data_IF_536813354369
#
_entry.id   IF_536813354369
#
_cell.length_a   1.000
_cell.length_b   1.000
_cell.length_c   1.000
_cell.angle_alpha   90.00
_cell.angle_beta   90.00
_cell.angle_gamma   90.00
#
_symmetry.space_group_name_H-M   'P 1'
#
loop_
_entity.id
_entity.type
_entity.pdbx_description
1 polymer ?
#
# COMPACT_ATOMS: atom_id res chain seq x y z
N UNK A 1 33.03 69.48 23.11
CA UNK A 1 33.63 67.75 22.75
C UNK A 1 32.99 66.76 23.95
N UNK A 2 32.62 66.95 25.04
CA UNK A 2 32.10 65.97 26.02
C UNK A 2 30.23 65.92 25.56
N UNK A 3 29.77 66.83 25.06
CA UNK A 3 28.39 66.70 25.09
C UNK A 3 28.12 66.16 23.72
N UNK A 4 28.77 65.64 22.99
CA UNK A 4 28.94 64.70 21.56
C UNK A 4 29.65 63.70 22.29
N UNK A 5 30.18 63.27 22.74
CA UNK A 5 30.43 62.29 22.84
C UNK A 5 29.28 61.14 24.43
N UNK A 6 28.77 62.43 25.26
CA UNK A 6 27.63 61.78 26.16
C UNK A 6 26.67 61.38 24.63
N UNK A 7 26.33 62.20 23.82
CA UNK A 7 25.03 62.14 23.32
C UNK A 7 25.71 60.74 22.24
N UNK A 8 26.10 60.46 21.69
CA UNK A 8 27.16 59.44 21.30
C UNK A 8 26.67 57.87 22.05
N UNK A 9 27.26 57.93 23.35
CA UNK A 9 27.17 57.08 24.21
C UNK A 9 25.73 56.47 25.08
N UNK A 10 24.72 57.56 24.78
CA UNK A 10 23.28 57.15 25.28
C UNK A 10 22.54 56.73 23.50
N UNK A 11 23.11 57.09 22.89
CA UNK A 11 22.23 57.00 21.50
C UNK A 11 22.64 55.51 21.22
N UNK A 12 24.06 55.01 21.45
CA UNK A 12 24.47 54.25 21.40
C UNK A 12 23.86 53.14 22.30
N UNK A 13 23.56 53.19 23.57
CA UNK A 13 22.78 52.23 24.97
C UNK A 13 21.65 52.37 24.43
N UNK A 14 20.88 53.26 24.16
CA UNK A 14 19.71 53.89 23.66
C UNK A 14 19.51 52.25 22.40
N UNK A 15 20.27 52.17 21.64
CA UNK A 15 19.96 51.35 19.99
C UNK A 15 19.92 49.24 20.34
N UNK A 16 21.09 49.63 21.37
CA UNK A 16 21.00 48.41 21.89
C UNK A 16 19.97 47.83 22.66
N UNK A 17 19.53 48.65 23.26
CA UNK A 17 18.26 48.15 24.48
C UNK A 17 16.96 48.54 23.57
N UNK A 18 16.88 49.09 22.49
CA UNK A 18 15.68 48.80 21.41
C UNK A 18 15.65 47.90 20.82
N UNK A 19 16.86 47.36 20.02
CA UNK A 19 16.98 46.29 19.09
C UNK A 19 18.13 44.90 20.01
N UNK A 20 17.20 44.20 20.64
CA UNK A 20 17.79 43.49 20.81
C UNK A 20 18.61 42.29 20.01
N UNK A 21 19.55 41.69 19.98
CA UNK A 21 19.90 40.40 18.83
C UNK A 21 18.29 39.64 18.30
N UNK A 22 18.69 39.84 17.51
CA UNK A 22 17.09 39.06 16.72
C UNK A 22 17.42 37.42 16.94
N UNK A 23 16.52 36.94 17.23
CA UNK A 23 17.25 35.50 17.89
C UNK A 23 17.15 34.85 16.36
N UNK A 24 17.43 33.70 15.95
CA UNK A 24 17.41 32.96 14.57
C UNK A 24 15.82 32.56 14.57
N UNK A 25 14.83 33.04 13.66
CA UNK A 25 13.82 32.21 13.19
C UNK A 25 13.85 31.10 12.30
N UNK A 26 12.80 30.62 13.44
CA UNK A 26 12.70 29.25 12.80
C UNK A 26 11.94 29.16 11.87
N UNK A 27 12.92 28.68 11.07
CA UNK A 27 11.89 28.38 9.50
C UNK A 27 11.88 26.89 8.82
N UNK A 28 11.72 26.26 9.91
CA UNK A 28 11.00 24.57 9.89
C UNK A 28 9.86 24.87 10.57
N UNK A 29 8.74 24.08 10.50
CA UNK A 29 7.54 23.54 11.06
C UNK A 29 8.56 22.10 11.55
N UNK A 30 7.55 21.75 12.82
CA UNK A 30 8.06 20.77 13.60
C UNK A 30 7.86 19.37 12.98
N UNK A 31 7.36 19.65 12.07
CA UNK A 31 6.70 17.90 10.67
C UNK A 31 8.35 18.02 9.98
N UNK A 32 8.12 19.15 10.06
CA UNK A 32 9.65 19.07 8.80
C UNK A 32 11.08 18.37 9.27
N UNK A 33 10.88 19.23 10.41
CA UNK A 33 12.14 18.42 11.60
C UNK A 33 12.11 17.17 12.31
N UNK A 34 11.00 16.54 11.95
CA UNK A 34 10.33 15.38 12.87
C UNK A 34 10.67 14.13 11.76
N UNK A 35 9.58 13.73 10.46
CA UNK A 35 9.71 13.06 9.36
C UNK A 35 10.55 13.57 8.55
N UNK A 36 11.84 14.01 8.55
CA UNK A 36 13.10 14.25 8.00
C UNK A 36 13.98 13.38 8.40
N UNK A 37 13.20 12.03 8.49
CA UNK A 37 14.45 10.57 8.77
C UNK A 37 15.34 10.53 7.94
N UNK A 38 16.44 11.25 7.99
CA UNK A 38 17.43 10.92 6.88
C UNK A 38 17.95 8.95 7.07
N UNK A 39 18.61 8.66 5.80
CA UNK A 39 19.16 7.13 5.81
C UNK A 39 17.81 6.54 5.47
N UNK A 40 16.40 6.67 5.80
CA UNK A 40 15.53 5.36 5.63
C UNK A 40 15.49 5.50 3.78
N UNK A 41 16.14 4.30 3.27
CA UNK A 41 16.35 3.54 1.87
C UNK A 41 15.03 2.23 2.00
N UNK A 42 13.97 2.55 1.14
CA UNK A 42 13.47 1.65 0.79
C UNK A 42 13.86 0.25 -0.10
N UNK A 43 14.53 -0.64 1.01
CA UNK A 43 15.41 -2.11 0.18
C UNK A 43 13.90 -2.83 0.01
N UNK A 44 13.37 -3.23 -1.55
CA UNK A 44 12.14 -3.95 -1.50
C UNK A 44 13.46 -5.47 -0.73
N UNK A 45 12.67 -6.37 -0.59
CA UNK A 45 12.75 -7.70 0.04
C UNK A 45 12.92 -8.25 -0.99
N UNK A 46 14.05 -9.12 -0.81
CA UNK A 46 14.74 -10.24 -1.95
C UNK A 46 13.61 -10.80 -2.52
N UNK A 47 13.16 -10.81 -3.75
CA UNK A 47 11.97 -11.81 -4.63
C UNK A 47 12.34 -13.59 -4.46
N UNK A 48 11.96 -14.32 -3.38
CA UNK A 48 12.41 -15.86 -3.88
C UNK A 48 11.98 -16.11 -5.12
N UNK A 49 11.06 -16.14 -6.20
CA UNK A 49 11.18 -16.69 -7.16
C UNK A 49 11.05 -14.94 -8.12
N UNK A 50 10.83 -15.67 -9.57
CA UNK A 50 10.67 -14.64 -10.58
C UNK A 50 9.19 -14.52 -10.41
N UNK A 51 8.95 -13.20 -10.53
CA UNK A 51 7.18 -13.48 -10.31
C UNK A 51 6.64 -12.50 -11.81
N UNK A 52 5.72 -12.87 -12.10
CA UNK A 52 5.48 -11.84 -13.50
C UNK A 52 3.67 -12.02 -13.48
N UNK A 53 3.65 -10.43 -12.71
CA UNK A 53 2.39 -10.05 -12.41
C UNK A 53 0.97 -9.70 -13.51
N UNK A 54 1.54 -9.69 -14.52
CA UNK A 54 0.55 -10.15 -15.77
C UNK A 54 -0.25 -11.25 -16.24
N UNK A 55 1.19 -12.32 -15.67
CA UNK A 55 0.90 -13.90 -16.40
C UNK A 55 -0.01 -14.52 -15.10
N UNK A 56 0.88 -14.30 -13.95
CA UNK A 56 0.25 -15.24 -12.50
C UNK A 56 -0.68 -14.61 -11.93
N UNK A 57 -2.10 -15.85 -11.27
CA UNK A 57 -2.59 -15.47 -10.72
C UNK A 57 -1.77 -14.72 -8.90
N UNK A 58 -2.88 -13.95 -8.93
CA UNK A 58 -2.65 -13.37 -7.05
C UNK A 58 -2.56 -14.98 -5.81
N UNK A 59 -1.59 -15.19 -5.13
CA UNK A 59 -1.98 -16.01 -4.03
C UNK A 59 -2.94 -14.93 -3.09
N UNK A 60 -3.80 -15.64 -2.66
CA UNK A 60 -4.92 -14.90 -1.64
C UNK A 60 -5.42 -16.15 -1.09
N UNK A 61 -5.90 -15.62 0.42
CA UNK A 61 -6.31 -16.99 1.48
C UNK A 61 -7.15 -17.99 0.46
N UNK A 62 -8.43 -16.95 0.02
CA UNK A 62 -9.28 -17.81 -0.72
C UNK A 62 -8.65 -18.90 -1.84
N UNK A 63 -8.19 -18.45 -2.61
CA UNK A 63 -7.27 -19.62 -3.88
C UNK A 63 -6.43 -20.72 -3.01
N UNK A 64 -5.90 -20.18 -1.62
CA UNK A 64 -5.24 -21.45 -0.73
C UNK A 64 -6.75 -22.33 -0.38
N UNK A 65 -7.53 -21.77 -0.06
CA UNK A 65 -8.20 -22.63 0.56
C UNK A 65 -9.55 -23.32 -0.38
N UNK A 66 -9.47 -22.73 -1.36
CA UNK A 66 -10.50 -22.85 -2.63
C UNK A 66 -11.43 -24.40 -3.02
N UNK A 67 -10.65 -25.22 -2.63
CA UNK A 67 -11.05 -26.64 -2.77
C UNK A 67 -11.38 -27.46 -1.43
N UNK A 68 -10.94 -26.61 -0.31
CA UNK A 68 -11.35 -27.00 0.83
C UNK A 68 -12.56 -26.60 1.31
N UNK A 69 -13.01 -25.67 0.93
CA UNK A 69 -14.13 -24.87 1.74
C UNK A 69 -16.00 -25.07 1.29
N UNK A 70 -15.91 -25.23 1.88
CA UNK A 70 -17.80 -26.01 1.81
C UNK A 70 -18.18 -25.11 1.27
N UNK A 71 -20.03 -24.90 1.09
CA UNK A 71 -20.53 -24.05 0.62
C UNK A 71 -20.21 -23.44 -0.68
N UNK A 72 -19.02 -23.51 -1.69
CA UNK A 72 -18.70 -22.96 -2.59
C UNK A 72 -19.18 -23.68 -3.97
N UNK A 73 -19.56 -22.53 -5.25
CA UNK A 73 -19.71 -23.67 -6.49
C UNK A 73 -18.43 -24.21 -6.96
N UNK A 74 -18.30 -25.53 -7.27
CA UNK A 74 -17.16 -26.43 -7.89
C UNK A 74 -15.86 -25.25 -9.10
N UNK A 75 -15.02 -25.95 -8.55
CA UNK A 75 -13.95 -25.18 -9.32
C UNK A 75 -13.36 -26.21 -10.86
N UNK A 76 -13.90 -25.49 -11.39
CA UNK A 76 -13.75 -27.42 -12.84
C UNK A 76 -12.54 -26.59 -13.34
N UNK A 77 -11.55 -25.01 -13.06
CA UNK A 77 -11.11 -24.54 -14.54
C UNK A 77 -9.26 -24.21 -13.24
N UNK A 78 -8.69 -24.35 -13.45
CA UNK A 78 -7.67 -24.07 -13.03
C UNK A 78 -7.06 -22.66 -13.03
N UNK A 79 -7.18 -21.95 -13.71
CA UNK A 79 -6.93 -20.34 -14.76
C UNK A 79 -7.69 -19.38 -14.02
N UNK A 80 -9.04 -19.72 -13.61
CA UNK A 80 -10.45 -18.57 -13.20
C UNK A 80 -10.97 -19.79 -12.05
N UNK A 81 -10.42 -19.63 -10.48
CA UNK A 81 -11.08 -20.56 -9.88
C UNK A 81 -12.41 -19.79 -9.26
N UNK A 82 -12.42 -18.59 -9.15
CA UNK A 82 -13.67 -17.80 -8.63
C UNK A 82 -14.77 -16.92 -9.82
N UNK A 83 -14.62 -17.49 -10.93
CA UNK A 83 -15.49 -17.37 -12.21
C UNK A 83 -16.87 -17.33 -11.85
N UNK A 84 -17.59 -16.52 -12.16
CA UNK A 84 -18.91 -16.11 -12.27
C UNK A 84 -19.67 -17.70 -12.15
N UNK A 85 -20.55 -17.80 -11.48
CA UNK A 85 -21.33 -19.16 -12.03
C UNK A 85 -22.89 -18.71 -12.22
N UNK A 86 -23.53 -18.73 -13.38
CA UNK A 86 -24.89 -18.32 -13.51
C UNK A 86 -25.82 -19.80 -13.80
N UNK A 87 -25.74 -20.92 -13.30
CA UNK A 87 -26.03 -22.28 -13.61
C UNK A 87 -27.70 -22.16 -13.06
N UNK A 88 -27.69 -21.25 -11.46
CA UNK A 88 -28.56 -21.77 -11.19
C UNK A 88 -29.55 -20.79 -12.25
N UNK A 89 -29.13 -19.57 -12.86
CA UNK A 89 -30.14 -18.48 -12.98
C UNK A 89 -30.55 -18.64 -14.49
N UNK A 90 -29.85 -19.41 -15.43
CA UNK A 90 -29.54 -20.22 -16.26
C UNK A 90 -31.16 -20.80 -17.17
N UNK A 91 -31.68 -19.73 -17.80
CA UNK A 91 -33.16 -20.87 -17.58
C UNK A 91 -32.75 -22.48 -18.49
N UNK A 92 -33.83 -23.13 -18.22
CA UNK A 92 -33.71 -24.61 -18.22
C UNK A 92 -33.31 -25.14 -19.59
N UNK A 93 -34.06 -24.39 -20.93
CA UNK A 93 -33.73 -24.93 -22.00
C UNK A 93 -32.10 -24.57 -22.67
N UNK A 94 -31.40 -24.00 -21.80
CA UNK A 94 -30.27 -23.39 -22.49
C UNK A 94 -29.08 -24.71 -21.24
N UNK A 95 -29.71 -24.76 -20.48
CA UNK A 95 -28.93 -25.90 -19.69
C UNK A 95 -28.57 -27.45 -19.56
N UNK A 96 -29.87 -27.83 -20.82
CA UNK A 96 -30.15 -29.47 -21.05
C UNK A 96 -28.53 -30.39 -21.14
N UNK A 97 -27.37 -29.79 -21.71
CA UNK A 97 -26.21 -30.29 -21.92
C UNK A 97 -25.05 -30.06 -21.36
N UNK A 98 -25.37 -29.13 -20.00
CA UNK A 98 -24.29 -28.84 -19.07
C UNK A 98 -24.03 -29.66 -17.89
N UNK A 99 -23.16 -29.76 -17.13
CA UNK A 99 -23.44 -30.60 -15.83
C UNK A 99 -23.55 -29.46 -14.92
N UNK A 100 -24.53 -30.25 -13.96
CA UNK A 100 -25.19 -29.88 -13.19
C UNK A 100 -23.77 -29.10 -11.78
N UNK A 101 -24.18 -27.55 -11.11
CA UNK A 101 -23.44 -27.39 -10.16
C UNK A 101 -22.77 -28.05 -9.46
N UNK A 102 -23.22 -29.03 -9.06
CA UNK A 102 -22.83 -29.81 -7.85
C UNK A 102 -22.89 -31.11 -7.83
N UNK A 103 -22.48 -31.58 -9.44
CA UNK A 103 -21.80 -32.44 -10.27
C UNK A 103 -20.41 -32.29 -10.32
N UNK A 104 -19.54 -33.21 -9.76
CA UNK A 104 -18.09 -32.81 -9.64
C UNK A 104 -17.99 -33.86 -10.90
N UNK A 105 -17.75 -33.03 -11.94
CA UNK A 105 -17.05 -33.79 -13.08
C UNK A 105 -15.88 -33.68 -12.60
N UNK A 106 -15.23 -35.12 -12.23
CA UNK A 106 -13.64 -34.81 -12.04
C UNK A 106 -12.68 -33.86 -12.27
N UNK A 107 -12.68 -32.59 -11.82
CA UNK A 107 -11.37 -32.02 -11.96
C UNK A 107 -10.20 -32.16 -11.78
N UNK A 108 -9.33 -32.01 -13.22
CA UNK A 108 -8.23 -32.78 -12.81
C UNK A 108 -7.54 -32.13 -11.56
N UNK A 109 -6.79 -33.11 -11.38
CA UNK A 109 -5.86 -32.33 -9.93
C UNK A 109 -4.84 -31.73 -10.82
N UNK A 110 -5.19 -30.73 -9.88
CA UNK A 110 -4.01 -29.57 -9.66
C UNK A 110 -2.67 -29.87 -10.20
N UNK A 111 -1.72 -29.88 -11.25
CA UNK A 111 -0.24 -30.29 -11.27
C UNK A 111 0.32 -29.78 -10.34
N UNK A 112 0.79 -30.47 -9.32
CA UNK A 112 1.63 -30.14 -7.87
C UNK A 112 2.44 -28.98 -8.58
N UNK A 113 2.50 -27.95 -7.61
CA UNK A 113 3.42 -27.04 -7.80
C UNK A 113 4.40 -26.92 -6.95
N UNK A 114 5.67 -27.99 -7.14
CA UNK A 114 6.67 -28.14 -7.05
C UNK A 114 7.53 -27.09 -7.17
#
# INVERSE_FOLDING_TARGET
MLERMLYQKYQQELMEEIHPPLSPMETLSTTHRDYQAGGFQPTPPTTTQPHNYHMEQPRSFWLERAHSMPGVTCICTGDSPFRRNTAFSTPITEYLEQPLPYEAVSCRPWPSMQ
#
